data_IF_353812373939
#
_entry.id   IF_353812373939
#
_cell.length_a   1.000
_cell.length_b   1.000
_cell.length_c   1.000
_cell.angle_alpha   90.00
_cell.angle_beta   90.00
_cell.angle_gamma   90.00
#
_symmetry.space_group_name_H-M   'P 1'
#
loop_
_entity.id
_entity.type
_entity.pdbx_description
1 polymer ?
#
# COMPACT_ATOMS: atom_id res chain seq x y z
N UNK A 1 28.67 -7.15 -4.47
CA UNK A 1 27.44 -6.93 -4.53
C UNK A 1 26.77 -6.68 -2.47
N UNK A 2 26.64 -5.72 -2.08
CA UNK A 2 26.41 -5.34 -1.16
C UNK A 2 24.80 -6.34 -0.40
N UNK A 3 25.03 -7.05 0.67
CA UNK A 3 23.94 -7.79 1.06
C UNK A 3 23.33 -6.79 1.71
N UNK A 4 21.70 -6.51 1.39
CA UNK A 4 20.54 -5.95 1.91
C UNK A 4 20.90 -5.92 3.14
N UNK A 5 21.02 -5.25 4.44
CA UNK A 5 20.56 -5.57 5.75
C UNK A 5 18.95 -5.84 5.78
N UNK A 6 18.55 -6.97 6.43
CA UNK A 6 17.56 -7.56 6.44
C UNK A 6 16.98 -6.74 7.69
N UNK A 7 15.92 -5.89 7.42
CA UNK A 7 15.78 -5.13 8.46
C UNK A 7 14.58 -5.92 9.62
N UNK A 8 15.47 -5.32 10.85
CA UNK A 8 14.61 -6.18 11.96
C UNK A 8 12.77 -6.24 12.03
N UNK A 9 12.39 -6.97 12.78
CA UNK A 9 10.93 -6.54 12.57
C UNK A 9 10.39 -5.51 13.46
N UNK A 10 11.51 -5.40 14.17
CA UNK A 10 10.83 -4.29 15.31
C UNK A 10 11.09 -2.56 14.03
N UNK A 11 11.92 -2.75 13.61
CA UNK A 11 12.34 -1.70 12.69
C UNK A 11 11.14 -1.65 11.35
N UNK A 12 10.89 -3.03 10.73
CA UNK A 12 9.71 -2.97 9.95
C UNK A 12 8.19 -1.96 10.47
N UNK A 13 8.07 -2.51 11.64
CA UNK A 13 6.78 -1.92 12.64
C UNK A 13 6.69 -0.71 12.77
N UNK A 14 8.11 0.21 13.78
CA UNK A 14 8.56 1.37 13.51
C UNK A 14 8.31 2.26 12.09
N UNK A 15 8.56 1.92 10.97
CA UNK A 15 8.50 2.15 9.41
C UNK A 15 7.22 2.50 9.16
N UNK A 16 6.45 1.15 9.61
CA UNK A 16 5.40 1.43 8.89
C UNK A 16 4.33 2.24 9.88
N UNK A 17 4.70 2.24 11.16
CA UNK A 17 3.72 3.67 12.24
C UNK A 17 4.03 4.68 11.79
N UNK A 18 5.46 5.06 11.15
CA UNK A 18 5.40 6.12 10.73
C UNK A 18 5.22 6.80 9.54
N UNK A 19 4.87 5.43 9.15
CA UNK A 19 4.44 5.76 7.16
C UNK A 19 2.97 6.10 7.09
N UNK A 20 1.79 5.48 8.31
CA UNK A 20 0.59 5.24 8.69
C UNK A 20 0.64 6.73 9.28
N UNK A 21 1.57 7.36 9.98
CA UNK A 21 1.39 8.96 10.38
C UNK A 21 1.54 9.61 9.62
N UNK A 22 2.23 9.51 8.46
CA UNK A 22 2.17 10.71 7.30
C UNK A 22 0.75 10.60 6.46
N UNK A 23 0.57 8.75 5.93
CA UNK A 23 -0.26 9.25 5.22
C UNK A 23 -2.10 9.59 5.76
N UNK A 24 -2.00 9.46 7.04
CA UNK A 24 -3.39 10.10 7.82
C UNK A 24 -2.80 11.38 8.25
N UNK A 25 -2.22 12.34 8.26
CA UNK A 25 -1.92 13.67 8.25
C UNK A 25 -1.69 14.24 7.01
N UNK A 26 -2.18 13.53 5.98
CA UNK A 26 -1.75 14.31 4.42
C UNK A 26 -3.03 15.01 3.82
N UNK A 27 -2.99 16.28 3.50
CA UNK A 27 -4.07 17.43 3.89
C UNK A 27 -5.22 17.05 3.01
N UNK A 28 -4.84 16.02 1.65
CA UNK A 28 -5.92 15.71 0.90
C UNK A 28 -7.06 15.45 1.53
N UNK A 29 -8.29 15.26 0.76
CA UNK A 29 -9.14 14.85 0.87
C UNK A 29 -9.73 13.47 1.87
N UNK A 30 -10.43 13.14 3.13
CA UNK A 30 -10.01 11.84 4.10
C UNK A 30 -10.48 10.66 2.63
N UNK A 31 -12.01 11.12 2.29
CA UNK A 31 -12.63 9.97 1.74
C UNK A 31 -11.57 9.57 0.49
N UNK A 32 -10.82 9.92 0.23
CA UNK A 32 -9.48 9.13 -0.49
C UNK A 32 -9.30 7.72 0.36
N UNK A 33 -9.06 7.38 1.65
CA UNK A 33 -8.74 6.45 2.44
C UNK A 33 -10.15 5.53 2.86
N UNK A 34 -11.20 6.05 1.83
CA UNK A 34 -12.39 5.07 2.31
C UNK A 34 -12.27 3.33 1.87
N UNK A 35 -11.05 2.92 0.94
CA UNK A 35 -10.75 1.57 0.87
C UNK A 35 -9.84 1.02 1.39
N UNK A 36 -9.17 2.02 2.39
CA UNK A 36 -7.96 1.66 3.89
C UNK A 36 -8.17 1.72 5.01
N UNK A 37 -9.81 2.55 5.26
CA UNK A 37 -9.88 2.37 6.36
C UNK A 37 -11.37 2.31 6.77
N UNK A 38 -11.84 1.86 7.52
CA UNK A 38 -13.29 1.58 8.24
C UNK A 38 -13.94 2.85 8.56
N UNK A 39 -15.22 3.09 7.96
CA UNK A 39 -16.07 3.69 8.60
C UNK A 39 -15.40 5.13 8.67
N UNK A 40 -14.28 6.00 7.52
CA UNK A 40 -13.79 6.85 6.87
C UNK A 40 -14.26 8.43 7.59
N UNK A 41 -15.62 7.95 6.90
CA UNK A 41 -16.81 9.33 6.81
C UNK A 41 -17.12 9.93 8.04
N UNK A 42 -16.82 9.14 9.09
CA UNK A 42 -17.08 9.46 10.32
C UNK A 42 -15.76 10.74 10.91
N UNK A 43 -14.81 11.01 10.11
CA UNK A 43 -14.18 12.15 10.19
C UNK A 43 -14.74 13.64 9.17
N UNK A 44 -15.40 12.88 8.62
CA UNK A 44 -15.79 14.34 7.19
C UNK A 44 -17.17 14.78 8.19
N UNK A 45 -17.59 14.42 8.64
CA UNK A 45 -18.65 14.86 9.16
C UNK A 45 -18.85 15.70 10.78
N UNK A 46 -17.40 15.69 11.22
CA UNK A 46 -17.20 16.05 12.83
C UNK A 46 -17.47 18.03 12.62
N UNK A 47 -18.85 18.33 13.10
CA UNK A 47 -18.26 19.95 13.55
C UNK A 47 -17.17 20.18 15.30
N UNK A 48 -16.10 20.75 14.62
CA UNK A 48 -15.29 20.85 15.74
C UNK A 48 -13.96 21.83 15.42
N UNK A 49 -13.48 22.17 16.73
CA UNK A 49 -12.19 23.34 16.40
C UNK A 49 -10.64 22.70 15.66
N UNK A 50 -11.30 21.33 15.02
CA UNK A 50 -9.88 20.69 14.44
C UNK A 50 -10.36 20.05 13.22
N UNK A 51 -9.26 19.88 12.39
CA UNK A 51 -9.43 19.28 11.30
C UNK A 51 -9.88 17.78 11.09
N UNK A 52 -10.48 17.17 10.35
CA UNK A 52 -10.77 15.87 9.95
C UNK A 52 -9.27 14.91 10.16
N UNK A 53 -8.37 15.47 9.43
CA UNK A 53 -6.91 15.01 9.12
C UNK A 53 -6.56 15.27 10.57
N UNK A 54 -6.60 16.00 11.28
CA UNK A 54 -6.08 15.80 12.94
C UNK A 54 -6.91 14.69 13.65
N UNK A 55 -8.36 14.74 13.79
CA UNK A 55 -9.22 13.93 14.23
C UNK A 55 -8.50 12.47 13.84
N UNK A 56 -8.39 12.23 12.77
CA UNK A 56 -8.01 11.17 12.11
C UNK A 56 -6.86 10.61 12.72
N UNK A 57 -5.51 11.74 12.06
CA UNK A 57 -4.62 11.27 13.19
C UNK A 57 -4.27 10.82 14.54
N UNK A 58 -5.09 11.75 15.24
CA UNK A 58 -4.97 11.07 17.14
C UNK A 58 -6.19 10.09 17.03
N UNK A 59 -6.61 9.53 16.56
CA UNK A 59 -7.64 8.41 16.38
C UNK A 59 -6.81 7.12 15.83
N UNK A 60 -6.01 7.37 15.17
CA UNK A 60 -5.18 6.46 14.43
C UNK A 60 -5.76 4.98 14.42
N UNK A 61 -6.74 5.46 13.43
CA UNK A 61 -7.49 3.46 13.22
C UNK A 61 -6.82 2.71 12.59
N UNK A 62 -6.84 1.54 13.03
CA UNK A 62 -6.20 0.51 11.95
C UNK A 62 -6.71 0.04 10.26
N UNK A 63 -5.52 0.62 9.65
CA UNK A 63 -5.61 0.11 8.55
C UNK A 63 -6.80 -1.62 8.13
N UNK A 64 -7.45 -1.70 6.92
CA UNK A 64 -8.06 -2.79 6.47
C UNK A 64 -6.67 -3.31 5.98
N UNK A 65 -6.62 -4.90 5.61
CA UNK A 65 -5.77 -5.83 6.03
C UNK A 65 -5.07 -5.95 4.54
N UNK A 66 -5.52 -5.52 3.46
CA UNK A 66 -4.90 -5.34 2.59
C UNK A 66 -3.83 -4.13 2.49
N UNK A 67 -4.98 -3.07 3.12
CA UNK A 67 -3.68 -1.76 3.06
C UNK A 67 -1.91 -1.89 4.35
N UNK A 68 -2.71 -2.42 5.18
CA UNK A 68 -1.64 -2.67 6.09
C UNK A 68 -0.53 -3.41 5.33
N UNK A 69 -0.79 -4.65 4.68
CA UNK A 69 0.23 -5.43 4.22
C UNK A 69 0.88 -4.64 2.71
N UNK A 70 0.22 -3.96 1.78
CA UNK A 70 0.57 -2.61 0.97
C UNK A 70 1.83 -2.14 1.77
N UNK A 71 1.51 -1.24 2.94
CA UNK A 71 2.35 -0.05 3.41
C UNK A 71 3.36 -1.18 3.75
N UNK A 72 3.40 -1.95 4.63
CA UNK A 72 4.41 -3.10 4.76
C UNK A 72 5.54 -3.54 4.18
N UNK A 73 4.55 -3.81 2.90
CA UNK A 73 5.37 -4.17 1.69
C UNK A 73 6.53 -2.99 1.04
N UNK A 74 6.26 -2.09 0.85
CA UNK A 74 7.23 -0.69 0.66
C UNK A 74 7.99 -0.61 1.49
N UNK A 75 7.65 -0.49 2.76
CA UNK A 75 8.16 -0.36 4.03
C UNK A 75 9.37 -1.65 3.82
N UNK A 76 9.33 -3.06 3.31
CA UNK A 76 10.63 -4.39 3.48
C UNK A 76 10.88 -4.04 2.69
N UNK A 77 10.28 -3.59 1.41
CA UNK A 77 11.37 -3.55 0.06
C UNK A 77 12.09 -2.04 -0.06
N UNK A 78 11.80 -0.99 0.46
CA UNK A 78 12.66 0.75 0.64
C UNK A 78 13.29 0.76 2.12
N UNK A 79 13.26 -0.01 2.79
CA UNK A 79 13.27 0.42 4.99
C UNK A 79 13.03 2.12 4.53
N UNK A 80 13.76 2.51 5.12
CA UNK A 80 14.77 3.89 5.61
C UNK A 80 14.52 4.61 5.09
N UNK A 81 14.77 4.11 3.15
CA UNK A 81 14.93 4.53 2.21
C UNK A 81 13.51 5.70 1.66
N UNK A 82 12.34 4.50 1.88
CA UNK A 82 11.07 5.08 1.78
C UNK A 82 10.89 6.78 2.18
N UNK A 83 11.60 7.36 3.08
CA UNK A 83 11.36 8.26 3.60
C UNK A 83 12.36 9.38 3.33
N UNK A 84 13.15 9.38 1.54
CA UNK A 84 14.10 9.93 1.46
C UNK A 84 14.09 9.86 0.12
N UNK A 85 14.71 11.50 -0.78
CA UNK A 85 14.80 10.85 -2.37
C UNK A 85 15.65 9.87 -2.77
N UNK A 86 15.92 8.89 -3.94
CA UNK A 86 14.72 9.08 -4.31
C UNK A 86 13.33 8.79 -4.27
N UNK A 87 13.05 7.79 -3.36
CA UNK A 87 11.69 7.13 -3.26
C UNK A 87 10.74 7.51 -2.33
N UNK A 88 11.06 9.48 -1.69
CA UNK A 88 9.84 9.29 -1.33
C UNK A 88 8.43 9.93 -1.92
N UNK A 89 9.09 10.05 -3.20
CA UNK A 89 7.35 9.81 -4.00
C UNK A 89 6.40 8.85 -4.21
N UNK A 90 7.21 7.28 -3.28
CA UNK A 90 6.00 6.64 -3.36
C UNK A 90 5.71 6.91 -2.11
N UNK A 91 5.84 7.04 -0.86
CA UNK A 91 5.48 7.30 0.12
C UNK A 91 4.12 8.62 0.09
N UNK A 92 4.61 9.56 -1.00
CA UNK A 92 3.61 10.48 -1.10
C UNK A 92 2.40 10.18 -2.01
N UNK A 93 2.52 9.07 -3.02
CA UNK A 93 1.97 8.37 -3.44
C UNK A 93 0.32 7.98 -3.06
N UNK A 94 1.29 6.84 -1.76
CA UNK A 94 0.34 6.51 -0.75
C UNK A 94 -0.39 7.27 0.09
N UNK A 95 0.28 8.67 0.50
CA UNK A 95 -0.29 9.19 1.62
C UNK A 95 -1.52 10.27 0.43
N UNK A 96 -1.53 10.65 -0.79
CA UNK A 96 -2.05 11.28 -1.87
C UNK A 96 -4.01 10.45 -2.43
N UNK A 97 -2.94 9.67 -2.39
CA UNK A 97 -4.90 8.61 -3.01
C UNK A 97 -4.92 7.56 -2.10
N UNK A 98 -3.87 7.34 -1.06
CA UNK A 98 -4.16 6.02 -0.19
C UNK A 98 -3.85 4.69 -0.42
N UNK A 99 -3.39 3.89 0.00
CA UNK A 99 -1.94 2.87 0.13
C UNK A 99 -2.18 1.82 -1.09
N UNK A 100 -3.86 1.53 -1.20
CA UNK A 100 -5.27 0.91 -1.92
C UNK A 100 -4.74 0.84 -3.41
N UNK A 101 -5.40 2.47 -3.01
CA UNK A 101 -5.11 3.11 -4.78
C UNK A 101 -4.13 3.58 -5.74
N UNK A 102 -2.58 3.85 -4.68
CA UNK A 102 -1.74 3.94 -5.38
C UNK A 102 -0.98 2.17 -5.79
N UNK A 103 -1.30 1.15 -4.80
CA UNK A 103 -0.56 0.39 -5.38
C UNK A 103 -1.67 -0.39 -6.59
N UNK A 104 -2.77 -0.06 -6.69
CA UNK A 104 -3.59 -0.44 -7.90
C UNK A 104 -2.91 0.69 -9.42
N UNK A 105 -2.80 1.55 -8.91
CA UNK A 105 -2.19 2.38 -10.73
C UNK A 105 -1.08 1.91 -10.56
N UNK A 106 0.11 1.75 -9.63
CA UNK A 106 1.33 0.59 -9.56
C UNK A 106 1.25 -0.73 -10.35
N UNK A 107 0.90 -1.41 -10.28
CA UNK A 107 0.12 -2.20 -10.82
C UNK A 107 -0.38 -2.37 -12.42
N UNK A 108 -0.85 -1.30 -12.56
CA UNK A 108 -1.42 -1.31 -13.67
C UNK A 108 -0.97 -0.17 -15.13
N UNK A 109 0.21 0.80 -14.29
CA UNK A 109 0.92 1.07 -15.43
C UNK A 109 2.45 1.58 -14.46
N UNK A 110 2.87 0.09 -13.87
CA UNK A 110 3.97 -0.11 -13.55
C UNK A 110 5.05 -0.04 -15.06
N UNK A 111 6.25 0.47 -14.79
CA UNK A 111 7.22 0.28 -15.79
C UNK A 111 7.01 -1.38 -16.38
N UNK A 112 7.23 -1.50 -17.61
CA UNK A 112 7.34 -3.19 -18.21
C UNK A 112 8.64 -3.29 -18.27
N UNK A 113 9.55 -2.76 -16.77
CA UNK A 113 11.19 -2.59 -17.19
C UNK A 113 12.20 -4.14 -16.51
N UNK A 114 13.10 -3.92 -16.69
CA UNK A 114 14.33 -5.27 -17.18
C UNK A 114 14.43 -5.54 -15.47
N UNK A 115 14.78 -6.87 -15.03
CA UNK A 115 14.63 -8.33 -14.37
C UNK A 115 15.21 -7.68 -12.76
N UNK A 116 16.23 -6.37 -12.87
CA UNK A 116 16.86 -5.98 -12.00
C UNK A 116 16.22 -4.50 -11.04
N UNK A 117 14.99 -4.33 -11.69
CA UNK A 117 14.26 -2.88 -10.55
C UNK A 117 13.29 -3.24 -9.43
N UNK A 118 13.94 -2.78 -8.74
CA UNK A 118 13.32 -2.87 -7.39
C UNK A 118 11.78 -2.47 -7.50
N UNK A 119 11.50 -2.12 -8.23
CA UNK A 119 9.63 -1.66 -8.46
C UNK A 119 9.27 -3.08 -9.46
N UNK A 120 9.97 -4.14 -9.99
CA UNK A 120 9.48 -5.04 -10.53
C UNK A 120 9.09 -5.92 -9.21
N UNK A 121 10.10 -6.24 -8.25
CA UNK A 121 9.68 -7.24 -7.11
C UNK A 121 8.36 -6.41 -5.89
N UNK A 122 7.89 -5.14 -6.11
CA UNK A 122 7.25 -4.14 -5.26
C UNK A 122 6.13 -4.93 -6.19
N UNK A 123 5.81 -4.49 -7.48
CA UNK A 123 4.51 -4.64 -7.97
C UNK A 123 4.35 -6.23 -8.29
N UNK A 124 5.02 -7.00 -7.98
CA UNK A 124 4.89 -8.87 -8.25
C UNK A 124 4.02 -8.82 -6.64
N UNK A 125 4.71 -8.38 -5.67
CA UNK A 125 4.43 -8.22 -4.18
C UNK A 125 2.89 -7.64 -4.46
N UNK A 126 2.71 -6.37 -4.88
CA UNK A 126 1.13 -5.85 -4.71
C UNK A 126 0.35 -7.11 -5.43
N UNK A 127 0.88 -7.52 -6.53
CA UNK A 127 -0.52 -8.20 -7.18
C UNK A 127 -0.43 -9.98 -5.90
N UNK A 128 0.51 -10.35 -5.26
CA UNK A 128 0.18 -11.20 -4.34
C UNK A 128 -0.66 -10.78 -3.29
N UNK A 129 -0.61 -9.36 -2.75
CA UNK A 129 -1.85 -8.86 -1.87
C UNK A 129 -2.96 -8.78 -2.68
N UNK A 130 -3.14 -8.46 -3.58
CA UNK A 130 -4.61 -8.67 -4.68
C UNK A 130 -5.07 -9.75 -4.78
N UNK A 131 -4.04 -10.49 -4.91
CA UNK A 131 -4.63 -12.44 -4.97
C UNK A 131 -5.17 -12.61 -3.91
N UNK A 132 -4.53 -11.83 -2.79
CA UNK A 132 -4.96 -12.51 -1.31
C UNK A 132 -6.69 -11.87 -0.54
N UNK A 133 -6.58 -10.87 -1.69
CA UNK A 133 -7.48 -9.59 -0.85
C UNK A 133 -8.32 -9.14 -2.48
N UNK A 134 -9.31 -9.56 -3.25
CA UNK A 134 -9.62 -9.33 -3.93
C UNK A 134 -10.68 -8.52 -3.95
N UNK A 135 -11.59 -8.56 -2.63
CA UNK A 135 -12.44 -7.68 -2.18
C UNK A 135 -12.27 -6.05 -2.35
N UNK A 136 -10.24 -6.08 -2.30
CA UNK A 136 -9.91 -4.62 -1.88
C UNK A 136 -9.81 -3.88 -3.33
N UNK A 137 -9.77 -4.66 -4.65
CA UNK A 137 -9.99 -3.91 -5.82
C UNK A 137 -11.04 -3.18 -6.22
N UNK A 138 -10.65 -1.78 -7.10
CA UNK A 138 -11.86 -2.07 -8.00
C UNK A 138 -12.01 -3.13 -9.18
N UNK A 139 -13.35 -2.58 -9.87
CA UNK A 139 -13.91 -3.57 -10.61
C UNK A 139 -13.25 -3.61 -11.67
N UNK A 140 -12.73 -2.51 -12.41
CA UNK A 140 -11.77 -2.66 -13.67
C UNK A 140 -10.44 -3.44 -13.29
N UNK A 141 -10.03 -3.61 -12.14
CA UNK A 141 -8.45 -3.86 -12.26
C UNK A 141 -8.91 -5.39 -11.55
N UNK A 142 -9.83 -6.12 -10.93
CA UNK A 142 -10.34 -7.38 -11.20
C UNK A 142 -10.50 -8.00 -12.34
N UNK A 143 -11.16 -7.17 -13.46
CA UNK A 143 -10.90 -7.77 -14.55
C UNK A 143 -9.59 -8.45 -15.72
N UNK A 144 -8.77 -7.16 -15.06
CA UNK A 144 -7.49 -7.29 -15.78
C UNK A 144 -6.72 -7.96 -15.19
N UNK A 145 -6.55 -8.69 -13.79
CA UNK A 145 -6.22 -9.45 -12.90
C UNK A 145 -6.82 -10.71 -12.78
N UNK A 146 -7.52 -10.82 -13.18
CA UNK A 146 -8.36 -12.09 -13.06
C UNK A 146 -7.33 -13.29 -13.38
N UNK A 147 -6.89 -13.25 -14.56
CA UNK A 147 -6.34 -14.38 -14.95
C UNK A 147 -4.64 -14.86 -13.66
N UNK A 148 -4.35 -13.72 -13.03
CA UNK A 148 -3.24 -13.73 -12.11
C UNK A 148 -3.97 -14.41 -10.67
N UNK A 149 -5.28 -13.89 -10.56
CA UNK A 149 -6.24 -13.83 -8.98
C UNK A 149 -6.46 -15.97 -8.71
N UNK A 150 -6.19 -16.49 -9.91
CA UNK A 150 -7.19 -17.69 -10.11
C UNK A 150 -5.79 -18.68 -10.74
N UNK A 151 -4.63 -18.65 -9.38
CA UNK A 151 -3.74 -19.74 -9.55
C UNK A 151 -3.47 -20.12 -8.14
N UNK A 152 -4.11 -21.83 -7.84
CA UNK A 152 -3.44 -22.51 -6.87
C UNK A 152 -2.53 -23.02 -7.69
N UNK A 153 -1.41 -23.38 -7.04
CA UNK A 153 -0.48 -23.98 -7.60
C UNK A 153 -0.28 -25.42 -8.04
N UNK A 154 -0.49 -25.71 -9.56
CA UNK A 154 -0.33 -26.56 -10.19
C UNK A 154 0.05 -27.52 -9.87
N UNK A 155 -0.14 -29.65 -9.99
CA UNK A 155 1.04 -30.54 -10.18
C UNK A 155 0.96 -30.38 -11.61
N UNK A 156 2.46 -30.89 -12.16
CA UNK A 156 3.11 -31.57 -12.84
C UNK A 156 2.00 -32.72 -13.58
N UNK A 157 1.68 -33.08 -14.68
CA UNK A 157 1.31 -34.42 -15.04
C UNK A 157 1.34 -34.68 -16.45
N UNK A 158 2.58 -34.63 -16.94
CA UNK A 158 2.69 -35.68 -18.47
C UNK A 158 3.10 -36.86 -18.07
N UNK A 159 2.35 -37.60 -18.75
CA UNK A 159 3.26 -37.48 -20.57
C UNK A 159 1.97 -37.60 -20.98
#
# INVERSE_FOLDING_TARGET
>A
MREKPELEEKDVQMLCDRAKAIIMSHSAPIVRLSRDIENVGRFDTRSGPTTPQFDLLCASPPFMAASAQIVERFVRDFGAGLFRPPFSFLLLALAATGPVAAAETLVLHGPSGHQHDTLRGLIAGLETVFASHPEALSIPIRRVLAPYMLNPQSPTGTP
#
